data_IF_614418337250
#
_entry.id   IF_614418337250
#
_cell.length_a   1.000
_cell.length_b   1.000
_cell.length_c   1.000
_cell.angle_alpha   90.00
_cell.angle_beta   90.00
_cell.angle_gamma   90.00
#
_symmetry.space_group_name_H-M   'P 1'
#
loop_
_entity.id
_entity.type
_entity.pdbx_description
1 polymer ?
#
# COMPACT_ATOMS: atom_id res chain seq x y z
N UNK A 1 -24.85 28.48 -50.07
CA UNK A 1 -24.38 27.57 -49.85
C UNK A 1 -23.86 27.01 -48.21
N UNK A 2 -24.25 26.07 -47.91
CA UNK A 2 -24.14 25.99 -46.12
C UNK A 2 -22.98 24.84 -46.36
N UNK A 3 -22.00 24.97 -45.35
CA UNK A 3 -21.08 23.56 -44.73
C UNK A 3 -21.89 22.71 -44.52
N UNK A 4 -22.45 21.29 -44.54
CA UNK A 4 -22.71 20.24 -43.81
C UNK A 4 -22.11 20.06 -41.87
N UNK A 5 -22.87 20.41 -41.27
CA UNK A 5 -22.33 19.61 -40.27
C UNK A 5 -21.57 18.39 -40.40
N UNK A 6 -20.25 17.95 -39.96
CA UNK A 6 -19.53 16.58 -39.64
C UNK A 6 -20.35 16.30 -38.72
N UNK A 7 -21.43 14.80 -39.17
CA UNK A 7 -21.78 14.66 -38.02
C UNK A 7 -20.74 13.21 -37.69
N UNK A 8 -20.05 13.20 -36.19
CA UNK A 8 -19.60 12.21 -35.68
C UNK A 8 -20.23 11.06 -35.53
N UNK A 9 -19.73 9.92 -36.46
CA UNK A 9 -20.40 8.75 -36.38
C UNK A 9 -19.70 7.97 -34.78
N UNK A 10 -20.75 7.90 -33.77
CA UNK A 10 -20.33 7.41 -32.55
C UNK A 10 -20.19 6.22 -32.56
N UNK A 11 -19.00 5.46 -31.80
CA UNK A 11 -18.82 4.52 -32.13
C UNK A 11 -19.34 3.86 -30.84
N UNK A 12 -20.15 2.89 -29.96
CA UNK A 12 -20.19 2.68 -29.07
C UNK A 12 -18.97 2.06 -28.42
N UNK A 13 -18.25 2.19 -27.79
CA UNK A 13 -17.40 2.04 -26.75
C UNK A 13 -16.30 2.65 -26.84
N UNK A 14 -15.95 4.22 -26.99
CA UNK A 14 -14.89 4.86 -27.04
C UNK A 14 -15.04 5.89 -26.15
N UNK A 15 -15.35 6.62 -24.47
CA UNK A 15 -16.20 8.02 -24.48
C UNK A 15 -15.01 8.54 -25.02
N UNK A 16 -15.56 9.99 -25.09
CA UNK A 16 -14.69 10.89 -25.31
C UNK A 16 -14.50 11.85 -24.23
N UNK A 17 -14.66 10.73 -22.79
CA UNK A 17 -15.03 11.42 -21.50
C UNK A 17 -13.71 10.95 -20.64
N UNK A 18 -12.48 10.65 -20.89
CA UNK A 18 -11.66 10.04 -19.96
C UNK A 18 -10.94 11.63 -19.26
N UNK A 19 -11.20 12.32 -19.62
CA UNK A 19 -10.87 13.88 -18.94
C UNK A 19 -11.95 14.59 -18.08
N UNK A 20 -13.07 14.15 -18.07
CA UNK A 20 -13.83 15.11 -16.98
C UNK A 20 -14.48 14.48 -15.86
N UNK A 21 -13.85 13.04 -15.28
CA UNK A 21 -14.06 12.12 -14.09
C UNK A 21 -12.69 12.07 -13.30
N UNK A 22 -11.82 12.63 -14.08
CA UNK A 22 -10.05 12.45 -13.03
C UNK A 22 -10.64 13.77 -11.98
N UNK A 23 -10.77 13.68 -10.89
CA UNK A 23 -10.81 14.44 -9.48
C UNK A 23 -9.75 15.52 -9.24
N UNK A 24 -9.81 16.28 -8.48
CA UNK A 24 -8.65 17.60 -8.38
C UNK A 24 -7.17 16.84 -8.81
N UNK A 25 -6.60 18.28 -9.68
CA UNK A 25 -5.45 17.48 -10.48
C UNK A 25 -4.60 17.05 -9.74
N UNK A 26 -4.46 16.63 -8.59
CA UNK A 26 -3.43 15.68 -8.01
C UNK A 26 -3.78 14.15 -8.32
N UNK A 27 -4.87 13.86 -8.69
CA UNK A 27 -5.54 12.26 -8.72
C UNK A 27 -4.85 12.07 -10.32
N UNK A 28 -4.29 12.88 -11.28
CA UNK A 28 -3.72 12.83 -12.23
C UNK A 28 -2.77 12.26 -12.82
N UNK A 29 -1.77 12.46 -11.44
CA UNK A 29 -0.21 11.44 -11.46
C UNK A 29 -0.35 10.01 -10.76
N UNK A 30 0.09 9.06 -11.36
CA UNK A 30 0.45 7.52 -11.24
C UNK A 30 1.14 7.64 -10.45
N UNK A 31 0.62 7.03 -8.89
CA UNK A 31 1.34 6.37 -8.24
C UNK A 31 0.66 5.20 -7.39
N UNK A 32 1.93 4.72 -6.40
CA UNK A 32 1.55 3.54 -5.73
C UNK A 32 0.41 4.05 -4.66
N UNK A 33 0.25 4.73 -4.14
CA UNK A 33 -0.74 5.46 -2.97
C UNK A 33 -0.71 6.56 -3.37
N UNK A 34 -2.08 7.10 -3.71
CA UNK A 34 -2.52 8.60 -3.15
C UNK A 34 -3.21 8.59 -2.07
N UNK A 35 -2.54 9.85 -1.34
CA UNK A 35 -2.86 10.01 -0.02
C UNK A 35 -3.73 11.29 0.08
N UNK A 36 -5.34 11.60 0.25
CA UNK A 36 -6.11 12.21 -0.40
C UNK A 36 -6.45 13.32 1.28
N UNK A 37 -5.91 12.72 2.74
CA UNK A 37 -6.04 13.45 3.68
C UNK A 37 -4.68 13.12 4.73
N UNK A 38 -4.23 14.39 5.22
CA UNK A 38 -3.52 14.33 6.37
C UNK A 38 -4.02 13.55 7.64
N UNK A 39 -3.22 12.96 8.27
CA UNK A 39 -2.91 12.01 9.22
C UNK A 39 -3.10 10.51 9.33
N UNK A 40 -2.71 10.20 8.00
CA UNK A 40 -2.11 8.85 7.86
C UNK A 40 -0.64 8.68 7.88
N UNK A 41 -0.34 7.18 8.81
CA UNK A 41 0.83 6.86 9.00
C UNK A 41 1.25 5.56 7.49
N UNK A 42 1.71 5.61 7.19
CA UNK A 42 2.95 5.09 6.00
C UNK A 42 4.05 4.43 6.64
N UNK A 43 4.37 4.00 7.27
CA UNK A 43 5.78 3.34 8.25
C UNK A 43 5.96 2.36 8.08
N UNK A 44 7.22 1.67 7.73
CA UNK A 44 8.00 0.26 7.16
C UNK A 44 7.67 -0.22 6.23
N UNK A 45 7.42 0.35 4.82
CA UNK A 45 7.01 -0.21 3.90
C UNK A 45 7.97 0.04 2.79
N UNK A 46 7.96 -0.91 1.78
CA UNK A 46 9.07 -1.06 0.65
C UNK A 46 8.23 -0.40 -0.78
N UNK A 47 8.92 1.11 -0.79
CA UNK A 47 8.07 1.45 -1.63
C UNK A 47 9.44 1.81 -3.03
N UNK A 48 9.24 0.53 -4.21
CA UNK A 48 10.19 0.73 -5.08
C UNK A 48 9.39 -0.10 -6.49
N UNK A 49 8.40 0.59 -6.70
CA UNK A 49 7.51 -0.05 -7.94
C UNK A 49 7.88 0.88 -9.20
N UNK A 50 8.45 0.08 -10.12
CA UNK A 50 9.16 0.94 -11.28
C UNK A 50 7.94 1.04 -12.55
N UNK A 51 7.19 0.71 -12.20
CA UNK A 51 5.94 1.18 -13.08
C UNK A 51 5.42 2.46 -13.06
N UNK A 52 5.41 2.83 -11.61
CA UNK A 52 5.01 4.14 -11.60
C UNK A 52 5.92 5.04 -11.49
N UNK A 53 5.54 6.42 -11.47
CA UNK A 53 6.80 8.04 -11.38
C UNK A 53 7.17 7.64 -10.34
N UNK A 54 5.75 7.80 -9.37
CA UNK A 54 5.94 8.26 -7.85
C UNK A 54 5.58 7.16 -7.05
N UNK A 55 5.86 7.03 -5.74
CA UNK A 55 5.25 6.09 -4.89
C UNK A 55 4.55 6.73 -4.07
N UNK A 56 3.89 8.02 -3.56
CA UNK A 56 3.36 8.67 -2.79
C UNK A 56 3.30 9.95 -3.30
N UNK A 57 1.72 10.28 -3.80
CA UNK A 57 1.37 11.71 -4.14
C UNK A 57 0.00 12.18 -3.21
N UNK A 58 0.44 13.07 -2.70
CA UNK A 58 -0.67 13.64 -2.02
C UNK A 58 -1.25 14.16 -2.47
N UNK A 59 -3.25 14.77 -1.81
CA UNK A 59 -4.23 15.86 -2.20
C UNK A 59 -4.25 16.97 -2.05
N UNK A 60 -4.78 17.69 -2.21
CA UNK A 60 -4.71 19.37 -1.75
C UNK A 60 -4.85 19.32 -0.57
N UNK A 61 -3.68 20.23 0.43
CA UNK A 61 -3.68 20.69 1.79
C UNK A 61 -5.23 21.56 2.13
N UNK A 62 -5.92 21.04 2.83
CA UNK A 62 -7.41 21.84 3.53
C UNK A 62 -6.71 22.91 4.55
N UNK A 63 -7.07 24.08 4.91
CA UNK A 63 -6.37 24.78 6.22
C UNK A 63 -6.97 24.22 7.16
N UNK A 64 -7.65 23.08 7.13
CA UNK A 64 -8.13 22.88 8.78
C UNK A 64 -7.26 21.24 8.95
N UNK A 65 -6.22 20.54 7.99
CA UNK A 65 -5.29 19.91 8.03
C UNK A 65 -4.05 20.22 8.13
N UNK A 66 -4.02 20.59 9.79
CA UNK A 66 -2.29 21.20 9.89
C UNK A 66 -1.34 20.28 10.21
N UNK A 67 -1.73 19.46 9.93
CA UNK A 67 -0.86 17.59 10.22
C UNK A 67 -0.57 17.56 8.95
N UNK A 68 1.24 17.01 9.08
CA UNK A 68 1.80 15.94 7.95
C UNK A 68 1.10 14.53 7.84
N UNK A 69 1.50 13.69 6.83
CA UNK A 69 1.33 12.24 6.67
C UNK A 69 2.95 11.95 7.03
N UNK A 70 2.84 10.73 8.15
CA UNK A 70 3.75 10.09 8.52
C UNK A 70 4.33 9.39 8.09
N UNK A 71 5.47 9.59 7.25
CA UNK A 71 5.89 8.23 6.47
C UNK A 71 7.41 7.80 5.95
N UNK A 72 7.60 8.04 7.94
CA UNK A 72 8.87 7.83 8.58
C UNK A 72 9.57 6.11 8.17
N UNK A 73 10.46 5.92 8.12
CA UNK A 73 11.15 4.31 8.73
C UNK A 73 10.44 3.52 7.19
N UNK A 74 10.38 3.94 5.70
CA UNK A 74 10.23 3.05 4.79
C UNK A 74 11.29 3.49 3.80
N UNK A 75 11.45 2.18 2.93
CA UNK A 75 12.38 1.83 2.08
C UNK A 75 11.95 2.94 0.40
N UNK A 76 12.94 3.61 0.05
CA UNK A 76 12.08 4.42 -1.08
C UNK A 76 12.85 4.10 -2.47
N UNK A 77 13.47 2.81 -2.22
CA UNK A 77 13.99 2.31 -3.51
C UNK A 77 15.63 2.49 -3.26
N UNK A 78 16.33 2.40 -4.41
CA UNK A 78 18.01 1.97 -4.55
C UNK A 78 18.60 3.05 -5.33
N UNK A 79 19.57 4.20 -4.63
CA UNK A 79 19.86 3.64 -3.18
C UNK A 79 19.38 4.47 -2.27
N UNK A 80 18.78 4.05 -0.63
CA UNK A 80 17.82 4.27 0.21
C UNK A 80 18.55 4.97 0.89
N UNK A 81 18.16 6.54 0.45
CA UNK A 81 18.32 7.74 0.54
C UNK A 81 17.06 8.80 0.90
N UNK A 82 17.96 10.24 1.40
CA UNK A 82 16.70 10.42 1.57
C UNK A 82 16.44 11.53 0.00
N UNK A 83 17.42 12.02 -0.73
CA UNK A 83 17.30 12.29 -1.98
C UNK A 83 15.92 11.63 -2.87
N UNK A 84 16.61 10.38 -2.55
CA UNK A 84 15.41 9.17 -3.76
C UNK A 84 14.35 9.09 -3.32
N UNK A 85 13.65 9.27 -1.78
CA UNK A 85 12.75 9.50 -1.11
C UNK A 85 12.08 10.86 -1.65
N UNK A 86 12.77 11.75 -1.62
CA UNK A 86 11.84 13.12 -2.27
C UNK A 86 11.49 13.03 -3.75
N UNK A 87 12.55 12.02 -4.11
CA UNK A 87 12.09 12.25 -5.75
C UNK A 87 10.88 11.28 -6.01
N UNK A 88 10.54 10.56 -5.19
CA UNK A 88 9.29 9.53 -5.58
C UNK A 88 7.83 9.98 -4.63
N UNK A 89 8.23 10.67 -3.85
CA UNK A 89 7.09 11.69 -3.64
C UNK A 89 6.31 12.82 -4.04
N UNK A 90 5.49 13.16 -4.21
CA UNK A 90 5.14 14.16 -4.57
C UNK A 90 3.89 14.93 -3.09
N UNK A 91 4.39 16.13 -2.74
CA UNK A 91 4.33 16.79 -1.45
C UNK A 91 4.36 18.11 -1.88
N UNK A 92 3.96 19.02 -0.15
CA UNK A 92 4.13 20.15 0.05
C UNK A 92 6.09 20.66 -0.46
N UNK A 93 6.68 20.01 -0.73
CA UNK A 93 8.28 20.31 -0.61
C UNK A 93 8.06 21.17 -1.97
N UNK A 94 7.68 19.89 -3.01
CA UNK A 94 7.07 20.41 -4.50
C UNK A 94 6.67 21.29 -5.00
N UNK A 95 5.05 21.34 -4.29
CA UNK A 95 4.29 22.42 -4.48
C UNK A 95 3.50 22.54 -3.09
N UNK A 96 3.54 23.83 -2.63
CA UNK A 96 2.90 24.98 -1.78
C UNK A 96 1.86 24.29 -1.12
N UNK A 97 0.67 24.13 -2.35
CA UNK A 97 -0.38 23.48 -2.02
C UNK A 97 -1.31 22.11 -1.52
N UNK A 98 0.07 21.67 -1.57
CA UNK A 98 -0.06 19.84 -1.41
C UNK A 98 -0.06 19.38 0.05
N UNK A 99 -0.35 18.47 0.58
CA UNK A 99 -0.29 17.98 2.14
C UNK A 99 0.98 17.84 2.45
N UNK A 100 1.95 17.98 3.55
CA UNK A 100 3.57 17.99 3.67
C UNK A 100 3.63 16.87 4.10
N UNK A 101 4.60 15.71 3.53
CA UNK A 101 5.02 14.57 4.21
C UNK A 101 6.71 14.36 4.68
N UNK A 102 6.30 13.65 6.11
CA UNK A 102 7.46 13.26 7.04
C UNK A 102 8.13 12.08 6.63
N UNK A 103 8.86 12.14 5.10
CA UNK A 103 9.56 10.56 5.42
C UNK A 103 11.12 10.41 6.24
N UNK A 104 11.62 11.23 7.02
CA UNK A 104 12.81 11.18 7.56
C UNK A 104 12.90 10.87 8.75
N UNK A 105 13.14 9.58 9.54
CA UNK A 105 14.24 8.66 8.40
C UNK A 105 13.87 8.19 7.60
N UNK A 106 14.42 7.61 6.48
CA UNK A 106 14.57 6.86 5.76
C UNK A 106 14.99 5.15 5.63
N UNK A 107 14.71 4.63 5.37
CA UNK A 107 15.49 3.13 5.10
C UNK A 107 16.62 3.02 4.08
N UNK A 108 17.83 2.76 4.50
CA UNK A 108 18.63 2.54 3.66
C UNK A 108 18.86 1.13 3.02
N UNK A 109 18.34 0.28 3.12
CA UNK A 109 18.26 -0.87 2.80
C UNK A 109 16.46 -1.89 3.37
N UNK A 110 15.74 -2.75 2.15
CA UNK A 110 14.78 -3.25 2.02
C UNK A 110 14.95 -4.56 3.41
N UNK A 111 16.29 -5.01 4.01
CA UNK A 111 16.45 -6.12 4.10
C UNK A 111 16.31 -5.91 5.92
N UNK A 112 15.66 -5.09 6.08
CA UNK A 112 15.05 -5.00 7.81
C UNK A 112 13.87 -5.35 7.57
N UNK A 113 12.67 -5.30 6.66
CA UNK A 113 11.61 -5.41 5.93
C UNK A 113 11.32 -6.53 5.47
N UNK A 114 12.23 -6.90 4.91
CA UNK A 114 12.13 -8.37 3.74
C UNK A 114 12.63 -9.37 4.67
N UNK A 115 11.33 -10.70 4.98
CA UNK A 115 12.36 -11.59 5.75
C UNK A 115 12.49 -12.90 5.11
N UNK A 116 13.99 -13.01 4.71
CA UNK A 116 14.19 -14.06 4.10
C UNK A 116 13.82 -13.82 2.39
N UNK A 117 13.38 -15.12 1.72
CA UNK A 117 12.50 -14.98 0.65
C UNK A 117 11.15 -14.43 0.15
N UNK A 118 10.95 -13.81 0.98
CA UNK A 118 9.61 -13.67 1.17
C UNK A 118 9.05 -12.16 0.75
N UNK A 119 8.22 -11.90 0.15
CA UNK A 119 7.99 -10.10 -0.48
C UNK A 119 8.47 -9.52 0.81
N UNK A 120 8.17 -8.38 0.74
CA UNK A 120 8.23 -7.06 1.79
C UNK A 120 6.27 -6.95 2.25
N UNK A 121 6.74 -7.05 3.51
CA UNK A 121 5.13 -7.14 4.23
C UNK A 121 4.95 -8.77 4.56
N UNK A 122 5.15 -9.40 3.89
CA UNK A 122 5.30 -11.00 4.14
C UNK A 122 6.56 -11.41 5.13
N UNK A 123 6.18 -12.36 5.87
CA UNK A 123 6.90 -12.96 6.99
C UNK A 123 7.32 -14.54 6.74
N UNK A 124 8.10 -15.28 6.98
CA UNK A 124 8.34 -15.98 6.47
C UNK A 124 8.32 -17.26 7.89
N UNK A 125 7.28 -18.32 7.75
CA UNK A 125 7.16 -19.47 8.71
C UNK A 125 7.58 -20.90 8.58
N UNK A 126 7.94 -21.31 8.60
CA UNK A 126 8.64 -23.40 8.29
C UNK A 126 9.63 -23.60 9.00
N UNK A 127 10.41 -24.52 8.55
CA UNK A 127 11.64 -24.75 9.09
C UNK A 127 12.66 -25.85 7.58
N UNK A 128 13.76 -25.52 7.60
CA UNK A 128 14.74 -25.66 6.91
C UNK A 128 14.02 -25.58 5.01
N UNK A 129 14.21 -25.86 4.34
CA UNK A 129 13.46 -25.98 2.69
C UNK A 129 12.36 -25.88 2.57
N UNK A 130 11.38 -26.12 4.01
CA UNK A 130 10.54 -26.05 3.63
C UNK A 130 9.24 -24.57 4.41
N UNK A 131 9.77 -23.65 3.46
CA UNK A 131 9.67 -22.28 4.66
C UNK A 131 8.63 -21.91 3.80
N UNK A 132 7.42 -20.72 4.14
CA UNK A 132 6.59 -20.34 3.56
C UNK A 132 6.22 -19.11 3.75
N UNK A 133 5.63 -18.11 3.29
CA UNK A 133 5.50 -17.17 3.18
C UNK A 133 4.05 -16.53 3.51
N UNK A 134 4.12 -15.92 4.77
CA UNK A 134 2.88 -15.34 5.52
C UNK A 134 2.45 -14.00 5.26
N UNK A 135 1.22 -13.30 5.21
CA UNK A 135 1.05 -11.94 4.86
C UNK A 135 -0.54 -12.06 6.12
N UNK A 136 -0.33 -11.00 7.12
CA UNK A 136 -1.23 -10.71 7.91
C UNK A 136 -2.52 -9.51 7.24
N UNK A 137 -3.75 -9.87 7.36
CA UNK A 137 -4.38 -8.82 6.78
C UNK A 137 -5.42 -8.47 7.87
N UNK A 138 -5.37 -7.11 8.75
CA UNK A 138 -6.42 -6.80 9.75
C UNK A 138 -7.85 -6.33 9.32
N UNK A 139 -7.94 -6.93 8.12
CA UNK A 139 -9.30 -6.15 7.68
C UNK A 139 -10.60 -6.95 7.76
N UNK A 140 -11.70 -6.85 8.00
CA UNK A 140 -12.79 -7.52 8.15
C UNK A 140 -13.47 -7.83 6.61
N UNK A 141 -13.21 -8.82 6.42
CA UNK A 141 -13.86 -9.25 4.93
C UNK A 141 -14.57 -11.07 5.05
N UNK A 142 -15.68 -10.96 3.90
CA UNK A 142 -15.77 -12.53 4.21
C UNK A 142 -15.01 -13.24 3.66
N UNK A 143 -15.15 -14.66 3.88
CA UNK A 143 -14.05 -15.76 2.98
C UNK A 143 -14.20 -15.55 1.71
N UNK A 144 -15.44 -15.47 0.71
CA UNK A 144 -14.74 -15.46 -0.49
C UNK A 144 -14.42 -13.85 -0.73
N UNK A 145 -14.69 -13.39 -0.50
CA UNK A 145 -13.34 -11.84 -0.52
C UNK A 145 -12.23 -12.51 -0.07
N UNK A 146 -12.02 -12.87 1.24
CA UNK A 146 -10.56 -12.91 1.22
C UNK A 146 -9.96 -13.86 0.28
N UNK A 147 -10.68 -15.10 -0.25
CA UNK A 147 -9.94 -16.18 -1.16
C UNK A 147 -9.61 -15.28 -2.35
N UNK A 148 -10.67 -14.47 -2.74
CA UNK A 148 -10.48 -13.68 -3.98
C UNK A 148 -9.22 -12.61 -3.90
N UNK A 149 -8.93 -11.93 -2.93
CA UNK A 149 -7.71 -10.92 -2.37
C UNK A 149 -6.59 -11.83 -2.44
N UNK A 150 -6.85 -13.17 -1.92
CA UNK A 150 -4.98 -13.78 -2.08
C UNK A 150 -4.81 -14.16 -3.05
N UNK A 151 -6.42 -14.59 -4.00
CA UNK A 151 -5.25 -14.91 -5.52
C UNK A 151 -5.27 -14.00 -6.64
N UNK A 152 -5.37 -12.53 -6.15
CA UNK A 152 -5.27 -11.39 -6.86
C UNK A 152 -3.90 -11.10 -6.55
N UNK A 153 -2.94 -11.62 -5.68
CA UNK A 153 -1.41 -11.73 -4.77
C UNK A 153 -0.95 -13.01 -5.33
N UNK A 154 -1.43 -13.30 -6.07
CA UNK A 154 -0.65 -14.86 -6.85
C UNK A 154 -0.37 -15.82 -5.40
N UNK A 155 -1.59 -15.85 -4.69
CA UNK A 155 -1.78 -16.60 -2.87
C UNK A 155 -2.73 -17.30 -2.41
N UNK A 156 -2.82 -18.25 -1.58
CA UNK A 156 -4.61 -18.55 -0.89
C UNK A 156 -4.75 -18.46 0.20
N UNK A 157 -5.98 -18.39 0.78
CA UNK A 157 -6.20 -18.93 1.94
C UNK A 157 -5.75 -20.12 2.38
N UNK A 158 -4.73 -20.01 4.12
CA UNK A 158 -4.02 -21.05 4.59
C UNK A 158 -5.21 -21.63 5.19
N UNK A 159 -4.58 -23.07 4.97
CA UNK A 159 -5.25 -24.53 5.57
C UNK A 159 -4.12 -25.12 6.58
N UNK A 160 -4.39 -24.67 7.59
CA UNK A 160 -3.64 -25.45 8.63
C UNK A 160 -4.02 -26.67 9.30
N UNK A 161 -3.34 -28.25 9.17
CA UNK A 161 -4.11 -28.81 10.26
C UNK A 161 -3.83 -28.76 11.82
N UNK A 162 -4.46 -29.49 12.32
CA UNK A 162 -4.91 -28.95 13.63
C UNK A 162 -3.28 -29.64 14.12
N UNK A 163 -2.42 -30.31 13.58
CA UNK A 163 -1.42 -30.83 14.45
C UNK A 163 -0.28 -30.81 13.24
N UNK A 164 -0.63 -29.32 12.78
CA UNK A 164 0.66 -28.47 12.16
C UNK A 164 1.53 -27.92 12.90
N UNK A 165 3.06 -27.46 13.19
CA UNK A 165 3.74 -27.38 14.64
C UNK A 165 3.84 -25.62 13.70
N UNK A 166 4.06 -25.15 12.48
CA UNK A 166 3.48 -23.67 12.14
C UNK A 166 2.39 -22.63 12.66
N UNK A 167 1.50 -23.54 13.48
CA UNK A 167 0.07 -22.68 13.79
C UNK A 167 0.60 -22.49 15.09
N UNK A 168 1.69 -22.46 16.15
CA UNK A 168 2.00 -22.12 17.72
C UNK A 168 3.17 -20.69 16.71
N UNK A 169 3.63 -21.16 15.86
CA UNK A 169 4.37 -20.16 15.27
C UNK A 169 4.42 -19.09 14.70
N UNK A 170 2.96 -19.11 13.80
CA UNK A 170 1.92 -18.18 13.50
C UNK A 170 1.15 -17.35 14.35
N UNK A 171 0.62 -18.28 15.37
CA UNK A 171 -0.12 -17.45 16.36
C UNK A 171 0.91 -16.40 16.96
N UNK A 172 2.34 -16.41 17.21
CA UNK A 172 2.78 -15.81 18.16
C UNK A 172 3.46 -14.39 17.00
N UNK A 173 3.79 -14.69 15.53
CA UNK A 173 4.28 -13.75 15.11
C UNK A 173 2.58 -12.72 14.51
N UNK A 174 1.44 -13.54 14.57
CA UNK A 174 -0.09 -12.34 14.64
C UNK A 174 -0.19 -11.48 15.42
N UNK A 175 0.26 -12.25 16.90
CA UNK A 175 -0.06 -11.56 18.47
C UNK A 175 0.96 -10.41 18.27
N UNK A 176 2.15 -10.85 17.44
CA UNK A 176 3.49 -9.65 17.62
C UNK A 176 2.68 -8.49 16.97
N UNK A 177 2.78 -8.75 15.82
CA UNK A 177 1.83 -7.38 14.89
C UNK A 177 1.04 -7.02 15.32
N UNK A 178 -0.08 -7.44 15.96
CA UNK A 178 -0.94 -7.22 16.64
C UNK A 178 -0.45 -6.02 17.68
N UNK A 179 0.20 -6.21 18.69
CA UNK A 179 0.95 -6.13 19.67
C UNK A 179 1.71 -4.34 19.36
N UNK A 180 2.28 -4.69 18.22
CA UNK A 180 3.21 -3.74 17.46
C UNK A 180 2.47 -2.48 17.27
N UNK A 181 0.99 -2.73 16.52
CA UNK A 181 0.28 -1.61 16.16
C UNK A 181 -0.82 -1.25 17.21
N UNK A 182 -0.85 -1.58 19.03
CA UNK A 182 -1.46 -1.31 19.89
C UNK A 182 -0.78 -0.38 20.26
N UNK A 183 0.61 -0.01 20.48
CA UNK A 183 0.64 0.71 21.09
C UNK A 183 0.54 2.55 20.78
N UNK A 184 0.12 2.73 19.15
CA UNK A 184 -0.55 3.71 19.08
C UNK A 184 -2.18 3.57 19.33
N UNK A 185 -2.86 4.45 20.35
CA UNK A 185 -3.96 4.18 20.79
C UNK A 185 -4.66 4.70 19.42
N UNK A 186 -5.68 3.48 19.32
CA UNK A 186 -7.28 3.44 18.58
C UNK A 186 -7.45 2.02 18.34
N UNK A 187 -8.66 1.91 19.03
CA UNK A 187 -9.67 0.69 18.47
C UNK A 187 -9.66 -0.72 18.32
N UNK A 188 -9.84 -1.73 19.41
CA UNK A 188 -10.13 -2.61 19.24
C UNK A 188 -11.64 -2.94 18.68
N UNK A 189 -11.49 -3.25 17.61
CA UNK A 189 -12.38 -3.94 17.14
C UNK A 189 -12.41 -5.34 16.69
N UNK A 190 -13.21 -6.20 17.22
CA UNK A 190 -13.32 -7.73 17.09
C UNK A 190 -13.33 -8.26 15.20
N UNK A 191 -12.70 -8.09 14.95
CA UNK A 191 -12.48 -8.22 13.52
C UNK A 191 -11.82 -9.91 12.70
N UNK A 192 -12.78 -10.06 11.68
CA UNK A 192 -12.58 -11.16 11.04
C UNK A 192 -10.89 -11.00 10.79
N UNK A 193 -9.49 -11.40 10.83
CA UNK A 193 -8.45 -11.16 10.00
C UNK A 193 -8.06 -12.39 9.16
N UNK A 194 -7.62 -11.52 8.06
CA UNK A 194 -7.43 -12.36 6.81
C UNK A 194 -6.07 -13.32 7.12
N UNK A 195 -5.51 -14.08 6.71
CA UNK A 195 -4.38 -14.55 6.64
C UNK A 195 -4.23 -15.14 4.93
N UNK A 196 -2.80 -14.74 4.67
CA UNK A 196 -2.91 -15.34 3.52
C UNK A 196 -1.52 -16.07 3.20
N UNK A 197 -1.28 -17.34 2.36
CA UNK A 197 -0.07 -18.00 2.11
C UNK A 197 0.39 -18.30 0.86
N UNK A 198 1.74 -17.81 0.31
CA UNK A 198 2.46 -18.10 -0.46
C UNK A 198 3.31 -18.93 -0.36
N UNK A 199 3.73 -19.34 -1.70
CA UNK A 199 4.84 -20.34 -1.83
C UNK A 199 6.07 -20.75 -2.76
#
# INVERSE_FOLDING_TARGET
>A
MSRPKRQLIMEDGVSFDWWTHIGTESERYRSTVYAGISNVLYRENVFNNPINPYELVTGKANSLEGHAIDAKENYWGYPGTVSVASGKIRDYHDYKYLIRVDYVPVLESNASLVEGDCPAGWFQIGRDEFKSCFLYSGAVSTYMAAVKFCQEMDAFVPYLRVDDNRQKQLAKRIDDIIHMRTNDNIDRYNTFTLLTLRF
#
